data_IF_576389458043
#
_entry.id   IF_576389458043
#
_cell.length_a   1.000
_cell.length_b   1.000
_cell.length_c   1.000
_cell.angle_alpha   90.00
_cell.angle_beta   90.00
_cell.angle_gamma   90.00
#
_symmetry.space_group_name_H-M   'P 1'
#
loop_
_entity.id
_entity.type
_entity.pdbx_description
1 polymer ?
#
# COMPACT_ATOMS: atom_id res chain seq x y z
N UNK A 1 -58.75 -13.90 34.83
CA UNK A 1 -58.41 -12.50 33.80
C UNK A 1 -58.23 -11.98 32.43
N UNK A 2 -58.88 -12.34 31.48
CA UNK A 2 -58.52 -12.59 30.04
C UNK A 2 -59.23 -11.65 29.64
N UNK A 3 -57.64 -10.20 29.06
CA UNK A 3 -57.99 -9.50 27.93
C UNK A 3 -56.56 -9.88 26.49
N UNK A 4 -57.20 -10.22 25.32
CA UNK A 4 -57.53 -10.15 24.35
C UNK A 4 -57.31 -8.61 23.62
N UNK A 5 -56.61 -8.70 22.61
CA UNK A 5 -56.61 -7.73 21.82
C UNK A 5 -55.96 -8.61 20.92
N UNK A 6 -56.80 -8.91 19.44
CA UNK A 6 -57.02 -8.78 18.15
C UNK A 6 -55.95 -8.29 17.07
N UNK A 7 -55.18 -8.96 16.26
CA UNK A 7 -54.14 -8.60 15.27
C UNK A 7 -55.19 -8.28 14.26
N UNK A 8 -54.76 -7.22 13.57
CA UNK A 8 -55.66 -7.50 12.06
C UNK A 8 -55.02 -8.10 10.81
N UNK A 9 -55.46 -8.84 9.91
CA UNK A 9 -55.12 -9.67 8.87
C UNK A 9 -54.38 -8.47 7.87
N UNK A 10 -53.71 -9.01 7.20
CA UNK A 10 -53.17 -8.11 6.02
C UNK A 10 -52.46 -9.04 5.19
N UNK A 11 -53.52 -9.69 4.72
CA UNK A 11 -53.26 -10.17 2.73
C UNK A 11 -52.72 -9.41 2.44
N UNK A 12 -51.90 -9.05 1.79
CA UNK A 12 -50.74 -8.51 0.93
C UNK A 12 -49.96 -9.59 -0.24
N UNK A 13 -50.68 -9.12 -1.48
CA UNK A 13 -50.26 -10.11 -2.64
C UNK A 13 -48.60 -10.02 -3.07
N UNK A 14 -48.70 -11.26 -3.07
CA UNK A 14 -47.47 -11.80 -4.11
C UNK A 14 -47.94 -11.13 -5.51
N UNK A 15 -46.65 -10.22 -5.96
CA UNK A 15 -46.67 -9.56 -7.10
C UNK A 15 -45.76 -10.45 -7.70
N UNK A 16 -45.62 -11.14 -9.01
CA UNK A 16 -44.82 -11.40 -10.30
C UNK A 16 -43.15 -10.59 -10.03
N UNK A 17 -42.19 -11.53 -9.34
CA UNK A 17 -40.69 -11.37 -9.30
C UNK A 17 -40.68 -11.62 -11.30
N UNK A 18 -40.63 -12.39 -11.84
CA UNK A 18 -40.27 -13.45 -13.30
C UNK A 18 -40.25 -12.30 -14.21
N UNK A 19 -40.33 -10.84 -14.20
CA UNK A 19 -40.25 -10.12 -15.79
C UNK A 19 -38.32 -9.76 -16.30
N UNK A 20 -37.97 -9.98 -14.78
CA UNK A 20 -36.65 -9.07 -15.05
C UNK A 20 -35.50 -10.22 -15.81
N UNK A 21 -35.66 -10.93 -16.10
CA UNK A 21 -34.71 -12.24 -16.57
C UNK A 21 -34.58 -12.36 -18.18
N UNK A 22 -35.84 -11.87 -18.57
CA UNK A 22 -35.74 -12.07 -20.25
C UNK A 22 -35.65 -11.45 -21.39
N UNK A 23 -35.19 -10.06 -20.82
CA UNK A 23 -34.17 -9.10 -21.56
C UNK A 23 -32.95 -9.48 -21.55
N UNK A 24 -32.19 -9.77 -21.50
CA UNK A 24 -30.68 -9.79 -21.38
C UNK A 24 -30.15 -10.67 -22.48
N UNK A 25 -31.05 -11.27 -23.47
CA UNK A 25 -30.46 -12.30 -24.55
C UNK A 25 -30.36 -11.49 -25.67
N UNK A 26 -29.88 -10.17 -25.81
CA UNK A 26 -28.99 -9.88 -26.86
C UNK A 26 -27.63 -8.76 -26.85
N UNK A 27 -26.75 -9.27 -26.53
CA UNK A 27 -25.04 -8.71 -26.93
C UNK A 27 -25.01 -9.30 -28.33
N UNK A 28 -25.08 -8.12 -29.15
CA UNK A 28 -24.16 -7.82 -30.46
C UNK A 28 -22.82 -7.65 -29.92
N UNK A 29 -21.94 -9.03 -30.51
CA UNK A 29 -20.53 -9.05 -29.85
C UNK A 29 -19.72 -8.50 -30.59
N UNK A 30 -20.04 -7.37 -30.88
CA UNK A 30 -19.34 -5.74 -32.09
C UNK A 30 -17.96 -6.63 -31.51
N UNK A 31 -16.88 -6.70 -32.65
CA UNK A 31 -15.09 -6.68 -32.65
C UNK A 31 -14.89 -5.86 -31.79
N UNK A 32 -14.34 -6.71 -31.18
CA UNK A 32 -13.05 -6.18 -29.90
C UNK A 32 -12.11 -5.25 -30.36
N UNK A 33 -12.00 -3.96 -30.86
CA UNK A 33 -10.93 -3.62 -31.34
C UNK A 33 -9.74 -3.33 -30.81
N UNK A 34 -9.04 -4.94 -31.07
CA UNK A 34 -7.54 -5.36 -30.51
C UNK A 34 -6.67 -4.51 -30.87
N UNK A 35 -6.56 -4.18 -32.64
CA UNK A 35 -5.83 -3.37 -32.49
C UNK A 35 -5.34 -2.02 -32.24
N UNK A 36 -7.02 -1.36 -31.96
CA UNK A 36 -6.70 0.06 -30.92
C UNK A 36 -6.13 -0.27 -29.52
N UNK A 37 -6.19 -1.18 -28.56
CA UNK A 37 -5.35 -1.41 -27.63
C UNK A 37 -4.38 -2.28 -27.86
N UNK A 38 -3.61 -2.68 -28.77
CA UNK A 38 -2.10 -3.32 -28.64
C UNK A 38 -1.47 -2.01 -29.45
N UNK A 39 -2.06 -1.67 -30.30
CA UNK A 39 -1.76 0.14 -30.83
C UNK A 39 -1.21 1.11 -29.21
N UNK A 40 -2.14 1.07 -28.61
CA UNK A 40 -1.81 1.94 -27.55
C UNK A 40 -0.91 1.17 -26.50
N UNK A 41 -1.15 0.13 -26.39
CA UNK A 41 0.76 -0.55 -25.81
C UNK A 41 1.74 -0.48 -26.74
N UNK A 42 1.40 -0.39 -27.16
CA UNK A 42 3.36 -0.57 -28.39
C UNK A 42 3.32 0.94 -28.11
N UNK A 43 2.93 1.83 -27.98
CA UNK A 43 3.17 3.30 -28.00
C UNK A 43 3.79 3.56 -26.85
N UNK A 44 3.41 3.44 -25.23
CA UNK A 44 3.86 3.13 -24.52
C UNK A 44 4.99 2.17 -24.09
N UNK A 45 5.16 1.42 -24.73
CA UNK A 45 6.66 0.29 -24.83
C UNK A 45 7.53 1.09 -25.04
N UNK A 46 7.81 1.87 -26.43
CA UNK A 46 8.41 2.71 -27.18
C UNK A 46 8.95 4.31 -26.57
N UNK A 47 8.40 4.20 -25.99
CA UNK A 47 8.20 5.66 -24.77
C UNK A 47 9.26 5.28 -23.61
N UNK A 48 9.06 3.98 -22.98
CA UNK A 48 9.62 3.78 -21.65
C UNK A 48 11.58 3.38 -22.26
N UNK A 49 11.65 2.61 -23.70
CA UNK A 49 12.88 2.25 -24.62
C UNK A 49 13.77 3.74 -24.66
N UNK A 50 12.95 4.68 -25.20
CA UNK A 50 14.13 6.11 -25.25
C UNK A 50 14.60 6.39 -24.20
N UNK A 51 14.16 6.69 -23.14
CA UNK A 51 14.65 7.31 -21.43
C UNK A 51 15.59 6.20 -21.26
N UNK A 52 15.87 4.84 -21.25
CA UNK A 52 16.77 4.05 -20.75
C UNK A 52 18.14 4.22 -21.07
N UNK A 53 18.32 4.63 -22.57
CA UNK A 53 19.46 4.70 -23.24
C UNK A 53 20.81 5.68 -22.73
N UNK A 54 20.46 6.32 -21.84
CA UNK A 54 21.23 8.03 -21.63
C UNK A 54 22.48 7.40 -19.82
N UNK A 55 22.24 6.49 -19.32
CA UNK A 55 23.47 6.73 -18.63
C UNK A 55 24.24 5.22 -18.33
N UNK A 56 24.90 5.09 -19.10
CA UNK A 56 26.60 3.91 -18.85
C UNK A 56 27.85 4.93 -19.28
N UNK A 57 28.44 5.71 -17.97
CA UNK A 57 29.79 5.80 -18.15
C UNK A 57 29.79 6.89 -16.52
N UNK A 58 30.07 6.60 -15.59
CA UNK A 58 31.24 6.83 -14.81
C UNK A 58 31.31 6.00 -13.43
N UNK A 59 32.31 5.43 -13.54
CA UNK A 59 32.98 4.68 -12.38
C UNK A 59 34.00 5.04 -12.41
N UNK A 60 34.45 5.65 -11.00
CA UNK A 60 35.47 5.67 -9.84
C UNK A 60 35.86 6.10 -9.05
N UNK A 61 36.52 5.86 -7.85
CA UNK A 61 36.62 6.56 -6.56
C UNK A 61 36.06 7.70 -5.56
N UNK A 62 35.94 7.37 -4.45
CA UNK A 62 36.66 7.15 -3.22
C UNK A 62 35.79 7.39 -1.91
N UNK A 63 36.37 6.27 -1.63
CA UNK A 63 35.72 5.85 -0.30
C UNK A 63 36.50 6.25 0.89
N UNK A 64 35.84 7.34 1.40
CA UNK A 64 36.40 7.93 2.84
C UNK A 64 35.40 7.30 4.07
N UNK A 65 35.55 6.43 4.52
CA UNK A 65 35.22 5.80 5.78
C UNK A 65 35.07 6.82 7.02
N UNK A 66 33.65 7.34 7.37
CA UNK A 66 33.22 7.72 8.55
C UNK A 66 32.97 6.65 9.43
N UNK A 67 32.90 6.57 10.64
CA UNK A 67 32.66 6.20 11.62
C UNK A 67 32.17 6.40 12.18
N UNK A 68 30.34 6.18 11.98
CA UNK A 68 28.88 6.51 13.03
C UNK A 68 29.12 5.91 13.95
N UNK A 69 29.55 6.42 14.90
CA UNK A 69 29.55 6.04 16.30
C UNK A 69 27.70 6.54 16.62
N UNK A 70 27.03 5.39 17.03
CA UNK A 70 25.65 5.39 17.30
C UNK A 70 26.07 5.36 19.38
N UNK A 71 25.87 6.26 19.90
CA UNK A 71 26.04 6.64 20.86
C UNK A 71 24.85 7.07 21.03
N UNK A 72 23.71 5.52 21.86
CA UNK A 72 22.76 6.16 22.71
C UNK A 72 22.99 6.45 23.99
N UNK A 73 21.75 7.31 24.54
CA UNK A 73 22.09 8.45 25.88
C UNK A 73 21.41 9.10 26.47
N UNK A 74 20.05 8.30 26.93
CA UNK A 74 18.78 9.27 27.04
C UNK A 74 19.07 10.38 28.24
N UNK A 75 18.55 11.72 28.55
CA UNK A 75 18.04 12.23 28.99
C UNK A 75 17.31 13.78 28.85
N UNK A 76 15.93 14.14 29.76
CA UNK A 76 14.97 14.85 29.43
C UNK A 76 16.21 16.10 29.92
N UNK A 77 15.88 17.25 29.29
CA UNK A 77 16.13 18.49 30.57
C UNK A 77 15.53 19.50 29.21
N UNK A 78 14.44 20.39 29.96
CA UNK A 78 14.05 21.35 29.15
C UNK A 78 15.29 22.39 29.49
N UNK A 79 15.38 23.78 28.66
CA UNK A 79 16.50 24.56 28.97
C UNK A 79 16.28 25.15 27.15
N UNK A 80 15.99 26.48 27.52
CA UNK A 80 15.97 27.48 26.61
C UNK A 80 16.94 28.22 27.12
N UNK A 81 18.09 28.59 25.53
CA UNK A 81 19.09 29.79 25.99
C UNK A 81 19.50 30.32 24.56
N UNK A 82 18.34 31.61 24.52
CA UNK A 82 18.95 32.52 22.58
C UNK A 82 20.16 32.64 22.96
N UNK A 83 20.97 32.72 22.08
CA UNK A 83 22.29 33.10 21.90
C UNK A 83 22.67 33.78 20.31
N UNK A 84 23.10 34.58 19.94
CA UNK A 84 23.12 35.44 18.40
C UNK A 84 24.07 34.58 17.66
N UNK A 85 24.07 34.70 16.52
CA UNK A 85 24.97 34.72 14.94
C UNK A 85 26.14 34.04 14.93
N UNK A 86 25.95 32.81 13.89
CA UNK A 86 26.91 32.12 13.75
C UNK A 86 26.13 31.36 12.13
N UNK A 87 26.00 32.33 11.35
CA UNK A 87 25.14 31.82 10.09
C UNK A 87 26.24 30.43 8.87
N UNK A 88 26.10 29.42 9.59
CA UNK A 88 26.13 28.27 8.90
C UNK A 88 25.12 27.60 8.14
N UNK A 89 24.17 28.50 7.31
CA UNK A 89 23.51 27.98 6.63
C UNK A 89 23.91 27.36 5.61
N UNK A 90 23.74 26.32 5.95
CA UNK A 90 23.97 24.55 4.90
C UNK A 90 23.07 25.02 3.82
N UNK A 91 23.11 24.99 3.11
CA UNK A 91 21.73 25.14 1.65
C UNK A 91 21.73 23.83 1.66
N UNK A 92 20.83 23.38 2.27
CA UNK A 92 20.42 22.38 2.06
C UNK A 92 19.78 22.04 0.56
N UNK A 93 20.34 21.72 -0.38
CA UNK A 93 20.68 21.16 -1.51
C UNK A 93 19.25 20.06 -1.78
N UNK A 94 17.96 19.42 -0.73
CA UNK A 94 17.25 19.11 -0.91
C UNK A 94 15.68 19.84 -1.88
N UNK A 95 15.37 18.79 -2.44
CA UNK A 95 14.45 19.45 -3.64
C UNK A 95 13.29 20.92 -2.51
N UNK A 96 13.28 21.47 -3.81
CA UNK A 96 12.06 22.39 -3.08
C UNK A 96 10.58 21.81 -2.88
N UNK A 97 9.93 21.15 -2.11
CA UNK A 97 8.83 21.29 -1.97
C UNK A 97 7.66 22.10 -0.99
N UNK A 98 6.53 22.21 -1.89
CA UNK A 98 5.50 23.16 -0.94
C UNK A 98 4.04 22.42 -1.47
N UNK A 99 3.39 22.81 -0.88
CA UNK A 99 2.09 22.42 -0.55
C UNK A 99 1.24 23.10 -0.18
N UNK A 100 -0.24 23.59 -1.13
CA UNK A 100 -1.24 24.55 -0.55
C UNK A 100 -2.59 23.55 -1.05
N UNK A 101 -3.03 23.37 0.10
CA UNK A 101 -4.59 22.89 0.69
C UNK A 101 -5.46 24.31 -0.26
N UNK A 102 -6.62 23.54 -0.84
CA UNK A 102 -7.75 24.61 -0.96
C UNK A 102 -9.20 24.08 -0.43
N UNK A 103 -9.32 24.77 0.68
CA UNK A 103 -10.30 23.59 1.29
C UNK A 103 -11.75 23.77 -0.01
N UNK A 104 -12.54 22.90 0.67
CA UNK A 104 -13.87 22.50 0.22
C UNK A 104 -14.55 24.03 -0.14
N UNK A 105 -14.65 24.76 -1.39
CA UNK A 105 -15.20 25.80 -1.67
C UNK A 105 -16.62 25.63 -2.70
N UNK A 106 -17.89 25.49 -2.57
CA UNK A 106 -19.07 25.76 -3.67
C UNK A 106 -18.77 24.01 -4.05
N UNK A 107 -18.30 23.06 -3.32
CA UNK A 107 -17.99 21.73 -3.34
C UNK A 107 -17.47 21.05 -4.51
N UNK A 108 -16.52 22.00 -4.64
CA UNK A 108 -14.79 22.35 -5.26
C UNK A 108 -13.68 22.38 -4.50
N UNK A 109 -12.40 21.55 -4.31
CA UNK A 109 -11.78 21.93 -3.60
C UNK A 109 -10.32 21.55 -4.34
N UNK A 110 -8.98 21.75 -4.13
CA UNK A 110 -7.98 21.13 -4.60
C UNK A 110 -6.94 21.14 -3.90
N UNK A 111 -5.66 19.99 -3.97
CA UNK A 111 -4.83 20.22 -3.68
C UNK A 111 -3.17 20.92 -4.79
N UNK A 112 -2.39 21.87 -4.50
CA UNK A 112 -1.46 22.18 -5.37
C UNK A 112 -0.46 22.67 -4.81
N UNK A 113 0.61 22.45 -5.23
CA UNK A 113 1.83 22.68 -4.92
C UNK A 113 3.31 23.17 -5.80
N UNK A 114 3.94 22.83 -5.33
CA UNK A 114 5.41 22.68 -6.46
C UNK A 114 6.36 22.01 -5.99
N UNK A 115 7.14 21.09 -6.62
CA UNK A 115 8.00 19.91 -6.50
C UNK A 115 9.51 20.51 -7.81
N UNK A 116 10.34 21.37 -6.92
CA UNK A 116 11.42 21.80 -7.81
C UNK A 116 10.92 23.22 -8.58
N UNK A 117 10.02 23.55 -8.20
CA UNK A 117 9.82 25.02 -9.02
C UNK A 117 8.69 24.29 -10.00
N UNK A 118 8.45 22.83 -10.46
CA UNK A 118 7.20 22.45 -11.62
C UNK A 118 6.00 22.23 -10.83
N UNK A 119 4.84 22.89 -10.88
CA UNK A 119 3.86 22.72 -9.90
C UNK A 119 2.72 21.82 -10.50
N UNK A 120 2.51 21.22 -9.37
CA UNK A 120 1.74 19.98 -9.25
C UNK A 120 0.17 20.48 -8.85
N UNK A 121 -0.63 19.87 -9.32
CA UNK A 121 -2.08 20.31 -8.89
C UNK A 121 -3.52 18.88 -8.97
N UNK A 122 -4.04 18.61 -8.06
CA UNK A 122 -5.58 17.55 -7.97
C UNK A 122 -6.45 18.28 -7.20
N UNK A 123 -7.33 18.79 -8.67
CA UNK A 123 -9.09 18.91 -7.90
C UNK A 123 -9.89 17.58 -7.49
N UNK A 124 -11.15 18.11 -6.71
CA UNK A 124 -11.50 17.17 -6.21
C UNK A 124 -12.75 17.41 -6.04
N UNK A 125 -14.35 17.06 -5.98
CA UNK A 125 -15.61 17.70 -6.00
C UNK A 125 -16.31 16.47 -5.23
N UNK A 126 -17.31 16.78 -4.90
CA UNK A 126 -18.56 16.13 -4.16
C UNK A 126 -18.91 14.84 -5.01
N UNK A 127 -18.58 14.89 -6.22
CA UNK A 127 -19.16 13.88 -6.97
C UNK A 127 -18.29 12.79 -7.73
N UNK A 128 -16.86 13.59 -7.89
CA UNK A 128 -16.38 13.02 -8.74
C UNK A 128 -14.85 13.30 -7.61
N UNK A 129 -14.76 11.86 -6.97
CA UNK A 129 -12.87 11.97 -6.57
C UNK A 129 -11.92 10.70 -7.02
N UNK A 130 -11.92 10.94 -8.15
CA UNK A 130 -11.35 9.93 -9.59
C UNK A 130 -10.17 10.30 -9.57
N UNK A 131 -10.05 11.41 -9.00
CA UNK A 131 -8.43 11.73 -9.18
C UNK A 131 -7.77 11.47 -7.59
N UNK A 132 -8.57 11.32 -6.37
CA UNK A 132 -8.50 10.41 -4.92
C UNK A 132 -9.24 9.59 -4.91
N UNK A 133 -9.04 8.24 -5.83
CA UNK A 133 -10.00 7.30 -5.82
C UNK A 133 -10.45 6.48 -4.87
N UNK A 134 -9.46 6.47 -3.50
CA UNK A 134 -9.59 5.69 -2.43
C UNK A 134 -10.42 6.93 -1.07
N UNK A 135 -10.70 8.40 -1.55
CA UNK A 135 -11.30 8.57 -0.30
C UNK A 135 -12.94 9.14 -0.33
N UNK A 136 -13.57 8.55 -1.13
CA UNK A 136 -15.09 8.69 -1.45
C UNK A 136 -16.00 7.35 -1.81
N UNK A 137 -15.19 6.11 -1.77
CA UNK A 137 -16.43 4.80 -1.20
C UNK A 137 -16.19 3.91 -1.22
N UNK A 138 -14.91 3.13 -1.50
CA UNK A 138 -14.21 1.83 -1.96
C UNK A 138 -14.06 1.14 -0.81
N UNK A 139 -13.22 2.11 0.39
CA UNK A 139 -12.77 1.25 1.47
C UNK A 139 -13.19 1.99 2.68
N UNK A 140 -14.41 1.24 3.45
CA UNK A 140 -14.09 1.38 4.81
C UNK A 140 -12.60 1.70 5.30
N UNK A 141 -12.82 2.99 5.68
CA UNK A 141 -10.86 2.54 6.66
C UNK A 141 -11.10 1.58 7.44
N UNK A 142 -10.27 0.59 6.79
CA UNK A 142 -9.91 -0.94 7.32
C UNK A 142 -10.04 -0.57 8.98
N UNK A 143 -10.91 -0.56 9.86
CA UNK A 143 -11.64 -0.76 11.18
C UNK A 143 -9.98 -0.65 11.89
N UNK A 144 -9.37 -1.86 11.25
CA UNK A 144 -7.96 -1.82 12.14
C UNK A 144 -7.10 -1.00 12.07
N UNK A 145 -7.18 -0.47 11.12
CA UNK A 145 -6.68 1.14 10.74
C UNK A 145 -6.65 2.26 11.93
N UNK A 146 -5.63 1.94 12.93
CA UNK A 146 -6.15 3.21 14.36
C UNK A 146 -5.28 4.39 14.01
N UNK A 147 -5.11 4.83 12.89
CA UNK A 147 -4.82 6.23 13.18
C UNK A 147 -4.98 6.92 11.69
N UNK A 148 -4.86 5.98 10.16
CA UNK A 148 -5.25 6.16 9.18
C UNK A 148 -4.49 5.52 7.88
N UNK A 149 -4.32 5.56 6.85
CA UNK A 149 -4.38 4.59 5.56
C UNK A 149 -3.45 5.60 4.76
N UNK A 150 -2.08 5.10 4.37
CA UNK A 150 -1.59 6.18 2.74
C UNK A 150 -1.22 5.50 1.77
N UNK A 151 -2.01 5.83 0.88
CA UNK A 151 -2.10 5.36 -0.51
C UNK A 151 -1.06 6.36 -1.26
N UNK A 152 -0.52 5.52 -2.79
CA UNK A 152 0.40 6.60 -3.84
C UNK A 152 -0.29 6.26 -4.80
N UNK A 153 -0.79 7.28 -5.37
CA UNK A 153 -0.84 7.07 -6.10
C UNK A 153 -0.31 7.48 -8.06
N UNK A 154 -0.65 6.62 -8.69
CA UNK A 154 0.16 6.05 -9.83
C UNK A 154 0.64 8.06 -10.60
N UNK A 155 1.97 7.82 -10.58
CA UNK A 155 3.00 9.01 -10.91
C UNK A 155 2.26 9.88 -12.00
N UNK A 156 1.47 10.91 -12.02
CA UNK A 156 0.70 11.59 -12.80
C UNK A 156 2.43 13.08 -13.35
N UNK A 157 2.81 12.00 -14.16
CA UNK A 157 3.85 12.87 -14.75
C UNK A 157 5.20 12.89 -14.32
N UNK A 158 5.65 14.01 -13.91
CA UNK A 158 7.00 13.37 -13.19
C UNK A 158 7.18 13.56 -11.78
N UNK A 159 6.04 13.36 -11.49
CA UNK A 159 6.21 12.97 -9.73
C UNK A 159 5.34 12.24 -8.98
N UNK A 160 5.79 11.35 -7.68
CA UNK A 160 4.53 10.50 -7.12
C UNK A 160 4.04 11.19 -6.34
N UNK A 161 2.50 10.80 -6.29
CA UNK A 161 1.44 11.44 -5.76
C UNK A 161 1.34 10.71 -4.22
N UNK A 162 1.34 11.18 -2.98
CA UNK A 162 0.78 10.61 -1.99
C UNK A 162 0.12 11.35 -1.14
N UNK A 163 -1.17 10.01 -1.14
CA UNK A 163 -2.48 10.50 -0.13
C UNK A 163 -2.44 9.73 0.70
N UNK A 164 -2.73 10.73 2.38
CA UNK A 164 -3.15 10.40 3.37
C UNK A 164 -4.52 10.33 3.64
N UNK A 165 -5.22 9.19 4.07
CA UNK A 165 -6.85 9.11 4.80
C UNK A 165 -6.14 9.03 6.20
N UNK A 166 -6.52 10.27 6.81
CA UNK A 166 -6.70 10.09 8.43
C UNK A 166 -8.03 9.70 9.33
N UNK A 167 -7.93 9.24 10.49
CA UNK A 167 -9.16 9.73 11.23
C UNK A 167 -9.36 10.99 11.35
N UNK A 168 -10.70 11.12 12.21
CA UNK A 168 -11.11 12.38 12.16
C UNK A 168 -10.65 13.18 13.33
N UNK A 169 -9.89 13.04 14.10
CA UNK A 169 -9.17 13.51 15.46
C UNK A 169 -7.81 13.84 14.56
N UNK A 170 -7.43 13.88 13.72
CA UNK A 170 -5.67 14.31 13.28
C UNK A 170 -5.77 15.58 12.61
N UNK A 171 -4.88 16.44 13.17
CA UNK A 171 -5.57 17.94 12.20
C UNK A 171 -4.28 18.39 11.07
N UNK A 172 -3.38 17.74 12.04
CA UNK A 172 -1.93 17.83 10.79
C UNK A 172 -0.75 16.97 10.89
N UNK A 173 -0.02 16.70 10.04
CA UNK A 173 1.19 15.79 9.64
C UNK A 173 2.46 16.46 9.62
N UNK A 174 3.40 15.40 9.85
CA UNK A 174 4.84 15.95 9.45
C UNK A 174 5.10 14.39 8.36
N UNK A 175 5.34 14.77 7.72
CA UNK A 175 6.08 13.87 6.42
C UNK A 175 7.80 14.26 6.86
N UNK A 176 8.60 13.32 6.76
CA UNK A 176 9.83 13.03 7.47
C UNK A 176 10.44 12.55 5.71
N UNK A 177 11.31 12.67 4.87
CA UNK A 177 11.68 11.90 3.65
C UNK A 177 12.38 11.64 3.90
N UNK A 178 13.30 10.81 2.95
CA UNK A 178 14.50 10.09 3.49
C UNK A 178 15.60 10.53 3.16
N UNK A 179 15.57 11.73 2.63
CA UNK A 179 16.70 13.02 1.99
C UNK A 179 16.44 13.63 3.67
N UNK A 180 16.22 13.31 4.82
CA UNK A 180 16.39 13.73 6.26
C UNK A 180 14.96 15.74 5.96
N UNK A 181 14.67 16.03 4.71
CA UNK A 181 13.29 17.13 4.85
C UNK A 181 12.18 16.44 5.54
N UNK A 182 11.91 17.73 6.07
CA UNK A 182 10.56 18.17 6.74
C UNK A 182 9.59 18.29 6.64
N UNK A 183 8.52 17.89 6.12
CA UNK A 183 7.02 18.59 5.48
C UNK A 183 5.88 18.82 6.67
N UNK A 184 5.43 19.83 6.85
CA UNK A 184 4.45 19.76 7.83
C UNK A 184 3.52 20.74 7.09
N UNK A 185 2.02 19.66 7.23
CA UNK A 185 1.12 19.53 6.46
C UNK A 185 -0.11 19.95 6.89
N UNK A 186 -0.99 20.47 6.68
CA UNK A 186 -2.85 20.53 7.36
C UNK A 186 -2.84 19.70 7.01
N UNK A 187 -4.58 18.79 7.93
CA UNK A 187 -5.47 18.40 6.91
C UNK A 187 -6.75 19.14 6.72
N UNK A 188 -7.34 18.40 4.91
CA UNK A 188 -7.91 18.84 4.53
C UNK A 188 -9.22 18.13 4.90
N UNK A 189 -10.71 18.81 5.30
CA UNK A 189 -11.40 17.70 5.25
C UNK A 189 -12.58 17.35 3.73
N UNK A 190 -12.18 15.96 2.89
CA UNK A 190 -12.69 15.45 2.25
C UNK A 190 -14.00 15.19 2.40
N UNK A 191 -15.47 15.27 2.30
CA UNK A 191 -16.73 14.67 3.06
C UNK A 191 -16.66 14.20 4.31
N UNK A 192 -16.24 15.02 4.91
CA UNK A 192 -15.70 14.86 6.30
C UNK A 192 -14.33 13.90 7.14
N UNK A 193 -14.00 13.11 6.28
CA UNK A 193 -12.97 12.60 5.60
C UNK A 193 -11.47 13.65 5.63
N UNK A 194 -10.50 13.82 6.86
CA UNK A 194 -9.09 14.40 7.21
C UNK A 194 -8.55 14.41 6.01
N UNK A 195 -7.71 14.56 4.83
CA UNK A 195 -6.54 14.11 3.94
C UNK A 195 -5.73 15.17 3.61
N UNK A 196 -4.15 14.59 3.51
CA UNK A 196 -3.18 15.10 3.39
C UNK A 196 -2.61 14.85 1.93
N UNK A 197 -2.45 15.54 0.77
CA UNK A 197 -2.33 15.40 -0.34
C UNK A 197 -0.94 15.94 -0.89
N UNK A 198 -0.11 15.45 -1.00
CA UNK A 198 1.19 16.03 -1.35
C UNK A 198 2.03 15.29 -2.67
N UNK A 199 3.56 15.84 -3.26
CA UNK A 199 3.64 15.00 -4.34
C UNK A 199 5.29 15.16 -3.90
N UNK A 200 5.99 13.99 -4.58
CA UNK A 200 7.34 14.10 -4.10
C UNK A 200 8.21 13.91 -5.59
N UNK A 201 9.68 14.24 -5.22
CA UNK A 201 10.29 13.85 -6.57
C UNK A 201 10.29 12.23 -6.91
N UNK A 202 10.32 12.06 -8.23
CA UNK A 202 10.35 10.08 -8.70
C UNK A 202 11.43 9.56 -7.62
N UNK A 203 11.09 8.66 -6.89
CA UNK A 203 12.18 7.97 -6.27
C UNK A 203 12.23 8.39 -4.78
N UNK A 204 11.79 9.70 -4.37
CA UNK A 204 12.31 10.22 -2.84
C UNK A 204 11.10 9.48 -2.71
N UNK A 205 11.53 8.63 -1.18
CA UNK A 205 10.76 8.23 -0.09
C UNK A 205 10.61 8.87 0.84
N UNK A 206 9.24 8.53 1.15
CA UNK A 206 9.05 8.70 2.78
C UNK A 206 9.32 8.11 3.85
N UNK A 207 10.35 9.14 4.93
CA UNK A 207 11.08 7.55 6.29
C UNK A 207 9.90 7.58 7.15
N UNK A 208 9.49 8.26 7.18
CA UNK A 208 8.25 8.42 8.51
C UNK A 208 7.37 9.58 8.03
N UNK A 209 6.20 9.04 9.21
CA UNK A 209 4.63 9.64 8.89
C UNK A 209 4.49 10.27 10.35
N UNK A 210 3.79 11.34 10.89
CA UNK A 210 3.56 11.58 12.55
C UNK A 210 2.52 12.45 12.57
N UNK A 211 1.40 11.47 13.03
CA UNK A 211 0.31 12.59 13.58
C UNK A 211 -0.02 13.19 14.71
N UNK A 212 -0.73 14.15 14.28
CA UNK A 212 -0.64 15.07 15.27
C UNK A 212 -2.42 15.90 15.18
N UNK A 213 -3.03 15.57 16.48
CA UNK A 213 -3.98 16.61 16.97
C UNK A 213 -4.43 17.95 16.89
N UNK A 214 -5.83 18.59 17.13
CA UNK A 214 -5.82 20.26 17.26
C UNK A 214 -5.17 20.54 18.50
N UNK A 215 -4.69 20.07 19.65
CA UNK A 215 -3.55 20.72 20.87
C UNK A 215 -2.52 20.74 19.97
N UNK A 216 -1.88 19.97 18.88
CA UNK A 216 -0.63 19.53 18.05
C UNK A 216 -0.11 18.49 19.00
N UNK A 217 -1.12 17.74 20.15
CA UNK A 217 -0.49 15.83 20.86
C UNK A 217 -0.35 15.35 19.83
N UNK A 218 1.10 14.17 19.85
CA UNK A 218 1.12 13.47 19.31
C UNK A 218 0.32 12.03 19.16
N UNK A 219 0.03 11.80 18.56
CA UNK A 219 -1.23 10.97 18.14
C UNK A 219 -0.63 9.56 18.24
N UNK A 220 0.04 9.37 16.93
CA UNK A 220 0.61 7.89 16.60
C UNK A 220 2.03 8.41 15.02
N UNK A 221 2.54 7.63 14.90
CA UNK A 221 3.42 7.51 13.53
C UNK A 221 3.62 6.46 12.76
N UNK A 222 3.86 6.46 11.95
CA UNK A 222 3.95 5.38 11.24
C UNK A 222 5.78 5.29 10.21
N UNK A 223 6.49 4.66 10.10
CA UNK A 223 7.66 4.32 9.13
C UNK A 223 7.18 3.69 7.93
N UNK A 224 6.54 4.36 6.55
CA UNK A 224 6.10 3.47 5.33
C UNK A 224 7.53 2.17 4.73
N UNK A 225 6.90 1.49 4.03
CA UNK A 225 8.01 0.44 3.45
C UNK A 225 7.99 1.16 1.65
N UNK A 226 9.36 1.88 1.52
CA UNK A 226 9.89 1.74 0.21
C UNK A 226 10.90 1.39 -0.26
N UNK A 227 10.26 0.37 -1.07
CA UNK A 227 11.13 0.18 -2.57
C UNK A 227 11.60 1.21 -3.11
N UNK A 228 13.27 0.84 -3.66
CA UNK A 228 13.28 1.67 -5.05
C UNK A 228 13.19 1.76 -5.74
N UNK A 229 12.74 2.74 -6.73
CA UNK A 229 11.41 2.79 -7.73
C UNK A 229 10.65 2.28 -7.80
N UNK A 230 9.51 2.52 -6.46
CA UNK A 230 8.39 1.87 -6.53
C UNK A 230 7.56 2.61 -5.59
N UNK A 231 6.31 2.55 -5.59
CA UNK A 231 5.67 2.86 -4.44
C UNK A 231 6.25 2.74 -3.19
N UNK A 232 5.58 3.58 -1.77
CA UNK A 232 5.59 3.61 -0.48
C UNK A 232 4.33 2.30 -0.41
N UNK A 233 4.45 1.31 0.75
CA UNK A 233 3.35 0.50 1.18
C UNK A 233 3.30 1.10 2.23
N UNK A 234 2.06 1.20 2.97
CA UNK A 234 1.68 1.58 4.36
C UNK A 234 2.37 0.59 5.08
N UNK A 235 2.75 1.36 6.12
CA UNK A 235 3.40 0.13 7.38
C UNK A 235 2.85 0.20 8.57
N UNK A 236 2.96 -0.78 9.91
CA UNK A 236 2.28 -0.32 10.99
C UNK A 236 2.35 0.70 11.65
N UNK A 237 1.35 1.35 12.30
CA UNK A 237 0.99 2.38 13.16
C UNK A 237 1.74 2.03 14.57
N UNK A 238 2.64 3.38 14.96
CA UNK A 238 2.97 3.04 16.06
C UNK A 238 2.67 4.25 17.23
N UNK A 239 3.13 4.05 18.45
CA UNK A 239 2.23 4.98 20.01
C UNK A 239 3.30 6.05 19.68
N UNK A 240 3.15 7.08 20.32
CA UNK A 240 4.03 8.31 20.45
C UNK A 240 4.82 7.87 22.00
N UNK A 241 6.22 7.30 21.29
CA UNK A 241 7.20 6.95 22.34
C UNK A 241 7.84 5.01 21.73
N UNK A 242 6.91 4.52 21.21
CA UNK A 242 7.08 2.97 20.80
C UNK A 242 8.60 2.89 19.77
N UNK A 243 9.56 2.02 20.23
CA UNK A 243 10.22 1.59 19.35
C UNK A 243 10.01 0.81 18.55
N UNK A 244 10.27 1.04 16.92
CA UNK A 244 9.85 0.14 15.90
C UNK A 244 10.40 -1.12 16.06
N UNK A 245 10.22 -2.13 15.64
CA UNK A 245 11.39 -3.48 15.56
C UNK A 245 12.37 -3.12 14.45
N UNK A 246 13.45 -3.31 14.70
CA UNK A 246 14.47 -3.78 13.55
C UNK A 246 14.43 -3.80 12.34
N UNK A 247 14.98 -3.49 11.46
CA UNK A 247 14.90 -4.23 10.15
C UNK A 247 14.89 -5.35 9.74
N UNK A 248 14.64 -6.53 9.35
CA UNK A 248 15.30 -7.59 8.97
C UNK A 248 15.42 -8.19 7.23
N UNK A 249 16.04 -8.81 6.77
CA UNK A 249 15.78 -9.44 5.16
C UNK A 249 17.05 -8.51 4.22
N UNK A 250 16.67 -8.61 3.03
CA UNK A 250 15.66 -9.41 1.95
C UNK A 250 16.05 -11.00 2.17
N UNK A 251 14.86 -11.58 2.32
CA UNK A 251 14.81 -13.52 2.05
C UNK A 251 13.78 -13.64 1.00
N UNK A 252 14.52 -14.04 -0.17
CA UNK A 252 13.96 -14.60 -1.10
C UNK A 252 12.80 -15.61 -1.11
N UNK A 253 11.67 -15.73 -1.25
CA UNK A 253 10.73 -16.96 -1.08
C UNK A 253 10.31 -17.57 -1.67
N UNK A 254 9.92 -17.04 -3.05
CA UNK A 254 9.73 -18.11 -4.68
C UNK A 254 9.92 -17.30 -5.72
N UNK A 255 10.51 -17.94 -6.62
CA UNK A 255 11.29 -17.09 -8.06
C UNK A 255 10.61 -17.98 -9.25
N UNK A 256 10.37 -17.64 -10.00
CA UNK A 256 9.75 -18.24 -11.35
C UNK A 256 9.34 -17.55 -12.98
N UNK A 257 8.57 -18.42 -13.23
CA UNK A 257 8.09 -17.39 -14.14
C UNK A 257 6.50 -17.50 -14.45
N UNK A 258 6.13 -15.84 -14.72
CA UNK A 258 4.60 -15.42 -15.15
C UNK A 258 4.40 -14.69 -16.46
N UNK A 259 3.18 -15.58 -17.26
CA UNK A 259 3.47 -14.33 -18.52
C UNK A 259 4.46 -14.25 -19.24
N UNK A 260 5.64 -15.34 -19.06
CA UNK A 260 7.28 -15.16 -19.70
C UNK A 260 8.14 -14.49 -19.06
N UNK A 261 7.69 -13.31 -18.21
CA UNK A 261 8.41 -12.57 -17.57
C UNK A 261 9.00 -13.18 -16.11
N UNK A 262 10.10 -13.03 -16.08
CA UNK A 262 10.58 -13.51 -14.62
C UNK A 262 9.74 -13.05 -13.11
N UNK A 263 9.82 -13.52 -12.65
CA UNK A 263 9.10 -13.12 -11.06
C UNK A 263 9.55 -13.49 -9.78
N UNK A 264 9.94 -12.22 -8.95
CA UNK A 264 10.95 -12.73 -8.04
C UNK A 264 9.92 -12.26 -6.90
N UNK A 265 10.01 -13.04 -5.36
CA UNK A 265 8.74 -12.19 -4.33
C UNK A 265 10.18 -12.64 -3.09
N UNK A 266 10.27 -11.11 -2.66
CA UNK A 266 10.80 -11.16 -1.26
C UNK A 266 10.75 -10.80 0.40
N UNK A 267 10.45 -11.55 1.08
CA UNK A 267 9.84 -10.36 2.25
C UNK A 267 11.04 -9.79 2.47
N UNK A 268 10.58 -8.54 3.77
CA UNK A 268 10.98 -7.70 4.78
C UNK A 268 10.48 -7.63 5.75
N UNK A 269 11.12 -7.72 6.99
CA UNK A 269 10.75 -7.33 8.30
C UNK A 269 11.17 -5.63 8.48
N UNK A 270 10.48 -4.86 9.44
CA UNK A 270 10.89 -3.58 9.87
C UNK A 270 10.15 -3.09 10.63
N UNK A 271 10.31 -1.55 10.80
CA UNK A 271 9.61 -0.21 11.11
C UNK A 271 8.06 -0.33 10.21
N UNK A 272 8.12 -0.81 9.34
CA UNK A 272 6.67 -1.11 8.55
C UNK A 272 6.04 -2.31 8.81
N UNK A 273 6.05 -3.16 9.68
CA UNK A 273 5.88 -4.81 9.50
C UNK A 273 6.72 -5.74 8.96
N UNK A 274 6.07 -6.41 8.38
CA UNK A 274 6.04 -7.59 7.60
C UNK A 274 6.00 -7.30 5.89
N UNK A 275 6.99 -7.15 5.13
CA UNK A 275 6.32 -6.48 3.59
C UNK A 275 7.11 -7.90 2.74
N UNK A 276 6.34 -7.97 1.76
CA UNK A 276 6.72 -8.45 0.61
C UNK A 276 6.60 -7.98 -0.66
N UNK A 277 7.23 -8.45 -1.64
CA UNK A 277 7.98 -7.58 -2.37
C UNK A 277 7.61 -8.99 -3.61
N UNK A 278 7.37 -8.15 -4.76
CA UNK A 278 7.41 -8.78 -5.99
C UNK A 278 7.57 -8.23 -7.05
N UNK A 279 8.58 -8.82 -7.86
CA UNK A 279 9.14 -7.99 -9.00
C UNK A 279 8.98 -8.99 -10.39
N UNK A 280 8.12 -8.59 -11.30
CA UNK A 280 7.55 -9.09 -12.15
C UNK A 280 8.29 -7.83 -13.51
N UNK A 281 9.12 -8.76 -14.30
CA UNK A 281 9.69 -7.84 -15.36
C UNK A 281 10.46 -6.53 -14.75
N UNK A 282 9.95 -5.90 -15.53
CA UNK A 282 10.09 -4.49 -15.17
C UNK A 282 9.46 -3.62 -13.84
N UNK A 283 7.84 -4.51 -13.55
CA UNK A 283 7.27 -3.99 -12.52
C UNK A 283 7.77 -4.30 -11.03
N UNK A 284 7.56 -3.64 -9.74
CA UNK A 284 7.41 -4.13 -8.70
C UNK A 284 6.20 -3.70 -8.04
N UNK A 285 6.09 -4.88 -6.97
CA UNK A 285 4.82 -3.95 -6.24
C UNK A 285 4.85 -4.60 -4.67
N UNK A 286 4.95 -4.03 -3.73
CA UNK A 286 4.99 -4.21 -2.17
C UNK A 286 3.64 -4.34 -1.55
N UNK A 287 3.62 -5.13 -0.63
CA UNK A 287 2.64 -5.58 0.06
C UNK A 287 2.98 -5.41 1.50
N UNK A 288 2.65 -4.95 2.42
CA UNK A 288 2.76 -4.82 3.74
C UNK A 288 1.79 -5.65 4.80
N UNK A 289 1.59 -6.17 5.27
CA UNK A 289 0.64 -7.28 5.88
C UNK A 289 0.57 -6.68 7.30
N UNK A 290 -0.54 -6.40 7.78
CA UNK A 290 -1.42 -5.75 8.95
C UNK A 290 -0.98 -6.95 10.03
N UNK A 291 -0.48 -7.01 11.11
CA UNK A 291 -0.06 -7.72 12.19
C UNK A 291 -1.50 -8.08 13.01
N UNK A 292 -2.26 -7.13 13.04
CA UNK A 292 -3.30 -6.99 14.09
C UNK A 292 -4.10 -8.09 13.95
N UNK A 293 -4.43 -9.00 13.21
CA UNK A 293 -5.09 -9.93 12.72
C UNK A 293 -5.05 -11.48 11.91
N UNK A 294 -3.29 -11.16 12.36
CA UNK A 294 -2.93 -13.21 11.89
C UNK A 294 -3.50 -13.99 12.99
N UNK A 295 -4.26 -14.55 12.71
CA UNK A 295 -5.18 -15.59 13.57
C UNK A 295 -5.18 -16.64 12.76
N UNK A 296 -5.28 -16.43 11.65
CA UNK A 296 -5.15 -17.54 10.49
C UNK A 296 -3.97 -17.01 9.74
N UNK A 297 -3.81 -18.14 8.22
CA UNK A 297 -2.83 -18.02 6.92
C UNK A 297 -3.69 -16.59 6.12
N UNK A 298 -2.85 -15.40 5.95
CA UNK A 298 -3.27 -14.36 4.76
C UNK A 298 -3.26 -15.28 3.30
N UNK A 299 -3.83 -15.26 2.70
CA UNK A 299 -3.53 -16.08 1.48
C UNK A 299 -3.90 -15.06 0.48
N UNK A 300 -3.44 -14.44 -0.12
CA UNK A 300 -4.10 -13.16 -1.18
C UNK A 300 -4.19 -14.02 -2.47
N UNK A 301 -5.21 -14.58 -2.85
CA UNK A 301 -5.27 -14.99 -4.24
C UNK A 301 -5.94 -13.82 -5.18
N UNK A 302 -4.97 -13.75 -6.36
CA UNK A 302 -5.38 -13.01 -7.29
C UNK A 302 -6.03 -14.33 -8.77
N UNK A 303 -6.72 -14.58 -8.69
CA UNK A 303 -7.67 -15.45 -9.30
C UNK A 303 -7.34 -15.17 -11.01
N UNK A 304 -6.84 -16.52 -11.63
CA UNK A 304 -6.34 -16.51 -13.02
C UNK A 304 -5.35 -17.18 -13.59
N UNK A 305 -5.41 -17.40 -15.15
CA UNK A 305 -3.97 -18.25 -15.52
C UNK A 305 -2.78 -17.60 -15.48
N UNK A 306 -1.72 -17.92 -14.07
CA UNK A 306 -0.74 -17.01 -14.25
C UNK A 306 -0.32 -16.89 -12.55
N UNK A 307 -1.42 -17.44 -11.59
CA UNK A 307 -1.55 -16.80 -10.22
C UNK A 307 -0.08 -17.00 -9.76
N UNK A 308 0.19 -16.08 -9.27
CA UNK A 308 1.04 -16.11 -7.53
C UNK A 308 0.28 -15.69 -6.45
N UNK A 309 0.74 -15.95 -5.37
CA UNK A 309 0.24 -15.86 -3.83
C UNK A 309 1.75 -15.85 -3.04
N UNK A 310 1.76 -14.75 -2.28
CA UNK A 310 2.15 -15.08 -0.79
C UNK A 310 1.55 -14.67 0.38
N UNK A 311 2.27 -14.29 1.81
CA UNK A 311 1.62 -14.26 2.89
C UNK A 311 2.55 -14.39 3.89
N UNK A 312 1.94 -14.38 5.05
CA UNK A 312 1.37 -14.95 6.61
C UNK A 312 1.46 -15.98 6.96
N UNK A 313 2.03 -16.95 7.38
CA UNK A 313 1.19 -18.11 8.34
C UNK A 313 1.52 -18.38 9.46
N UNK A 314 0.39 -18.85 10.58
CA UNK A 314 0.49 -18.86 11.88
C UNK A 314 2.33 -19.57 12.41
N UNK A 315 2.43 -19.46 13.36
CA UNK A 315 3.78 -19.91 13.98
C UNK A 315 3.54 -21.33 13.75
N UNK A 316 2.39 -22.27 14.13
CA UNK A 316 2.38 -23.21 14.42
C UNK A 316 2.07 -23.96 13.05
N UNK A 317 1.77 -23.33 11.68
CA UNK A 317 2.11 -24.26 10.49
C UNK A 317 3.48 -24.33 10.08
N UNK A 318 3.84 -26.19 9.98
CA UNK A 318 5.01 -26.15 9.49
C UNK A 318 5.33 -25.94 8.33
N UNK A 319 4.30 -26.31 7.29
CA UNK A 319 4.55 -26.50 5.76
C UNK A 319 3.23 -26.45 5.08
N UNK A 320 2.89 -25.71 4.26
CA UNK A 320 1.83 -25.46 2.92
C UNK A 320 2.18 -26.86 2.02
N UNK A 321 1.19 -27.08 1.02
CA UNK A 321 0.77 -27.68 0.30
C UNK A 321 0.35 -26.70 -0.71
N UNK A 322 0.85 -26.75 -2.18
CA UNK A 322 -0.63 -25.98 -3.65
C UNK A 322 -0.85 -27.16 -3.59
N UNK A 323 -2.37 -27.70 -3.99
CA UNK A 323 -3.39 -28.46 -4.82
C UNK A 323 -3.70 -27.81 -5.87
N UNK A 324 -3.61 -29.30 -7.03
CA UNK A 324 -4.04 -28.52 -8.14
C UNK A 324 -5.39 -29.44 -8.38
N UNK A 325 -5.45 -29.14 -9.94
CA UNK A 325 -6.66 -29.48 -10.63
C UNK A 325 -6.58 -31.28 -11.20
N UNK A 326 -6.05 -31.26 -11.76
CA UNK A 326 -5.06 -32.84 -11.91
C UNK A 326 -4.74 -33.30 -10.54
N UNK A 327 -5.03 -33.35 -9.51
CA UNK A 327 -4.70 -34.44 -8.76
C UNK A 327 -3.13 -34.23 -8.53
N UNK A 328 -2.15 -33.28 -8.84
CA UNK A 328 -0.91 -32.99 -8.17
C UNK A 328 -0.65 -32.30 -7.36
N UNK A 329 -0.01 -32.57 -6.36
CA UNK A 329 0.29 -30.93 -5.09
C UNK A 329 2.03 -30.86 -4.66
N UNK A 330 1.80 -30.24 -4.67
CA UNK A 330 3.48 -29.23 -4.72
C UNK A 330 3.79 -28.95 -3.18
N UNK A 331 4.90 -29.40 -2.61
CA UNK A 331 5.14 -28.27 -1.36
C UNK A 331 5.28 -26.91 -1.09
N UNK A 332 4.86 -26.27 -0.49
CA UNK A 332 5.08 -24.63 -1.02
C UNK A 332 6.09 -24.61 0.55
N UNK A 333 7.23 -23.63 0.04
CA UNK A 333 8.42 -23.36 1.55
C UNK A 333 7.89 -22.46 2.58
N UNK A 334 7.72 -22.71 3.53
CA UNK A 334 7.94 -21.40 4.68
C UNK A 334 9.26 -20.89 4.73
N UNK A 335 9.39 -19.80 4.97
CA UNK A 335 10.53 -18.88 5.55
C UNK A 335 10.21 -18.33 6.68
N UNK A 336 11.24 -18.36 7.97
CA UNK A 336 11.08 -17.47 8.39
C UNK A 336 11.90 -15.97 8.46
N UNK A 337 11.80 -14.83 9.12
CA UNK A 337 12.04 -13.42 9.00
C UNK A 337 11.62 -12.63 10.07
N UNK A 338 12.65 -11.94 10.81
CA UNK A 338 12.11 -11.28 11.76
C UNK A 338 10.66 -11.39 12.98
N UNK A 339 10.85 -12.93 13.44
CA UNK A 339 9.53 -13.41 14.26
C UNK A 339 8.31 -13.75 13.21
N UNK A 340 8.45 -13.75 12.06
CA UNK A 340 7.91 -14.21 11.00
C UNK A 340 7.47 -15.27 10.53
N UNK A 341 6.88 -15.72 10.07
CA UNK A 341 6.44 -17.19 8.71
C UNK A 341 5.99 -16.71 7.39
N UNK A 342 6.90 -16.53 6.66
CA UNK A 342 6.39 -16.20 5.51
C UNK A 342 6.08 -16.95 4.51
N UNK A 343 5.15 -17.46 3.56
CA UNK A 343 5.08 -18.27 2.70
C UNK A 343 5.45 -17.38 0.60
N UNK A 344 5.08 -18.04 0.02
CA UNK A 344 4.83 -17.64 -1.79
C UNK A 344 4.99 -18.78 -2.61
N UNK A 345 4.10 -18.36 -3.64
CA UNK A 345 4.20 -19.67 -4.37
C UNK A 345 3.97 -19.09 -5.69
N UNK A 346 4.47 -19.94 -6.66
CA UNK A 346 3.62 -19.52 -8.27
C UNK A 346 3.07 -20.68 -9.15
N UNK A 347 2.11 -20.30 -9.36
CA UNK A 347 1.45 -21.25 -10.04
C UNK A 347 2.03 -21.04 -11.59
N UNK A 348 2.43 -22.53 -11.83
CA UNK A 348 3.13 -22.94 -12.96
C UNK A 348 2.26 -22.64 -14.43
N UNK A 349 2.42 -21.84 -15.80
CA UNK A 349 1.64 -22.12 -16.17
C UNK A 349 1.25 -23.23 -16.92
N UNK A 350 -0.48 -22.97 -17.60
CA UNK A 350 -1.59 -24.66 -17.57
C UNK A 350 -1.53 -25.42 -16.67
N UNK A 351 -1.08 -24.99 -15.21
CA UNK A 351 -1.93 -25.19 -14.29
C UNK A 351 -2.84 -24.94 -13.89
N UNK A 352 -3.80 -24.88 -12.94
CA UNK A 352 -5.24 -24.39 -11.96
C UNK A 352 -4.99 -24.57 -10.65
N UNK A 353 -4.77 -23.69 -9.86
CA UNK A 353 -4.84 -24.29 -8.41
C UNK A 353 -6.34 -24.72 -7.76
N UNK A 354 -6.61 -25.07 -6.81
CA UNK A 354 -7.56 -25.58 -6.31
C UNK A 354 -8.03 -25.60 -5.08
N UNK A 355 -6.37 -25.65 -4.26
CA UNK A 355 -6.82 -25.38 -2.65
C UNK A 355 -5.08 -25.66 -2.39
N UNK A 356 -5.04 -24.53 -0.94
CA UNK A 356 -4.25 -24.64 -0.17
C UNK A 356 -4.15 -25.34 1.21
N UNK A 357 -3.26 -26.41 1.71
CA UNK A 357 -3.13 -27.20 2.62
C UNK A 357 -2.38 -27.05 3.41
N UNK A 358 -2.51 -26.35 5.19
CA UNK A 358 -1.74 -26.07 6.06
C UNK A 358 -1.26 -27.66 6.68
N UNK A 359 -0.36 -27.61 7.14
CA UNK A 359 -0.04 -28.24 7.77
C UNK A 359 1.00 -28.09 9.29
N UNK A 360 0.33 -28.91 10.44
CA UNK A 360 1.51 -28.33 11.21
C UNK A 360 3.13 -29.47 11.55
N UNK A 361 3.66 -29.30 12.33
CA UNK A 361 4.93 -30.35 12.41
C UNK A 361 5.16 -31.41 12.85
N UNK A 362 3.44 -32.26 12.87
CA UNK A 362 3.08 -33.65 13.18
C UNK A 362 2.55 -33.94 11.68
N UNK A 363 2.45 -33.25 11.02
CA UNK A 363 1.74 -33.40 9.43
C UNK A 363 0.39 -33.65 9.77
N UNK A 364 -0.59 -32.93 10.41
CA UNK A 364 -1.75 -32.58 10.79
C UNK A 364 -2.44 -31.67 9.76
N UNK A 365 -3.09 -31.70 8.98
CA UNK A 365 -4.09 -31.25 8.38
C UNK A 365 -4.49 -29.86 9.13
N UNK A 366 -4.06 -28.32 9.22
CA UNK A 366 -5.09 -27.09 10.00
C UNK A 366 -5.89 -26.70 8.87
N UNK A 367 -6.99 -25.87 9.59
CA UNK A 367 -7.90 -25.02 8.77
C UNK A 367 -7.08 -23.81 7.83
N UNK A 368 -7.04 -23.81 6.93
CA UNK A 368 -6.66 -22.42 6.33
C UNK A 368 -7.70 -22.13 6.51
N UNK A 369 -7.26 -20.18 6.93
CA UNK A 369 -8.59 -19.14 6.29
C UNK A 369 -8.43 -18.86 4.87
N UNK A 370 -8.77 -19.01 4.00
CA UNK A 370 -8.38 -18.02 2.32
C UNK A 370 -9.54 -16.49 2.81
N UNK A 371 -8.62 -15.49 3.32
CA UNK A 371 -9.46 -14.33 3.27
C UNK A 371 -9.09 -13.98 1.67
N UNK A 372 -10.55 -13.75 0.72
CA UNK A 372 -10.50 -13.56 -0.59
C UNK A 372 -10.69 -12.03 -0.57
N UNK A 373 -9.84 -11.39 0.28
CA UNK A 373 -10.08 -10.20 0.11
C UNK A 373 -8.37 -9.28 0.57
N UNK A 374 -7.64 -9.18 -0.40
CA UNK A 374 -6.66 -8.18 -1.04
C UNK A 374 -6.73 -8.46 -2.55
N UNK A 375 -7.40 -7.19 -3.07
CA UNK A 375 -6.72 -7.24 -4.76
C UNK A 375 -5.84 -6.37 -4.42
N UNK A 376 -4.61 -6.61 -4.76
CA UNK A 376 -3.47 -5.67 -4.94
C UNK A 376 -4.02 -5.42 -5.99
N UNK A 377 -4.00 -3.93 -6.40
CA UNK A 377 -3.95 -3.15 -7.31
C UNK A 377 -3.15 -3.13 -8.55
#
# INVERSE_FOLDING_TARGET
MNDAYGGPDTDGEAQDGEGLFADLGHFETGAIPVDATVRQGRAIRTRRRVIGSGMLAIAAALSIGVPVAIAGGGSSAAGAASGPDGVYAAVSSGPRITVNPTPLVHGKGQFSGAVDGKKWSIGFDNKNCYDILWACGSQTLDPSTKYGTLGVNATVGNTDDYTLFTQRDVASVTVVLQDGEVLHLETVPVNGTPVVLFALPPGLGVSKIVLFDGNGAQLGFSAPFTIKGSFSAQGRWYKPGETPPPAAGPVELARGTMGGDQIVMTAYTGPSGPCIVSVLGSTSNADCIHTGTITGSSIDRNGGVGEAASGLVAPNIARLQLDFADGTNVPVPVKSLGGYRFFAYIVPSGKQSTGVTAFDAAGKALPVQTNTQYNAG
#
